data_IF_411815628556
#
_entry.id   IF_411815628556
#
_cell.length_a   1.000
_cell.length_b   1.000
_cell.length_c   1.000
_cell.angle_alpha   90.00
_cell.angle_beta   90.00
_cell.angle_gamma   90.00
#
_symmetry.space_group_name_H-M   'P 1'
#
loop_
_entity.id
_entity.type
_entity.pdbx_description
1 polymer ?
#
# COMPACT_ATOMS: atom_id res chain seq x y z
N UNK A 1 -5.91 -16.14 -11.39
CA UNK A 1 -7.05 -15.27 -10.72
C UNK A 1 -7.93 -15.77 -11.03
N UNK A 2 -9.13 -16.50 -10.33
CA UNK A 2 -10.46 -16.83 -10.38
C UNK A 2 -10.50 -16.61 -8.83
N UNK A 3 -11.82 -16.14 -9.23
CA UNK A 3 -12.86 -16.17 -7.85
C UNK A 3 -12.18 -15.17 -6.74
N UNK A 4 -12.51 -13.71 -6.86
CA UNK A 4 -12.69 -13.03 -6.03
C UNK A 4 -14.40 -13.00 -6.28
N UNK A 5 -15.37 -12.93 -4.97
CA UNK A 5 -16.97 -13.02 -5.63
C UNK A 5 -17.32 -11.50 -5.72
N UNK A 6 -16.29 -10.62 -6.17
CA UNK A 6 -16.50 -8.78 -6.40
C UNK A 6 -17.12 -9.41 -8.17
N UNK A 7 -18.15 -8.09 -8.59
CA UNK A 7 -17.82 -8.26 -10.48
C UNK A 7 -16.46 -7.41 -10.15
N UNK A 8 -15.71 -8.08 -11.76
CA UNK A 8 -14.84 -7.57 -12.02
C UNK A 8 -15.16 -5.97 -12.86
N UNK A 9 -16.45 -5.75 -12.73
CA UNK A 9 -16.95 -4.27 -13.45
C UNK A 9 -16.47 -3.12 -11.80
N UNK A 10 -16.50 -3.82 -10.60
CA UNK A 10 -15.64 -2.80 -9.55
C UNK A 10 -14.67 -2.66 -9.37
N UNK A 11 -13.34 -3.56 -10.24
CA UNK A 11 -12.17 -3.50 -10.34
C UNK A 11 -11.37 -2.17 -10.92
N UNK A 12 -10.74 -1.14 -10.33
CA UNK A 12 -10.55 -0.08 -10.60
C UNK A 12 -8.88 0.02 -11.17
N UNK A 13 -8.10 -0.89 -10.13
CA UNK A 13 -6.49 -1.07 -10.71
C UNK A 13 -6.36 -2.68 -10.67
N UNK A 14 -5.97 -3.07 -11.93
CA UNK A 14 -5.27 -4.67 -12.18
C UNK A 14 -3.75 -4.43 -12.39
N UNK A 15 -3.19 -5.62 -10.88
CA UNK A 15 -1.41 -5.23 -11.16
C UNK A 15 -1.39 -7.37 -11.83
N UNK A 16 -0.99 -7.27 -12.79
CA UNK A 16 -0.61 -8.94 -13.01
C UNK A 16 1.09 -8.87 -13.69
N UNK A 17 1.34 -9.96 -12.87
CA UNK A 17 3.35 -10.56 -12.92
C UNK A 17 3.51 -9.30 -13.19
N UNK A 18 3.63 -8.57 -12.23
CA UNK A 18 4.65 -7.09 -12.09
C UNK A 18 5.54 -7.78 -11.36
N UNK A 19 6.67 -7.35 -12.46
CA UNK A 19 8.18 -7.49 -12.16
C UNK A 19 9.11 -6.30 -12.23
N UNK A 20 10.23 -6.32 -11.33
CA UNK A 20 11.00 -4.58 -10.98
C UNK A 20 12.47 -5.17 -10.92
N UNK A 21 13.30 -5.00 -11.75
CA UNK A 21 14.68 -5.55 -11.29
C UNK A 21 15.42 -4.52 -11.72
N UNK A 22 16.13 -4.07 -10.69
CA UNK A 22 17.24 -2.92 -10.46
C UNK A 22 18.65 -3.80 -10.82
N UNK A 23 19.62 -3.13 -11.81
CA UNK A 23 20.74 -4.09 -11.62
C UNK A 23 22.25 -3.25 -11.04
N UNK A 24 22.53 -4.49 -10.57
CA UNK A 24 23.89 -3.65 -9.63
C UNK A 24 25.05 -3.45 -10.65
N UNK A 25 25.98 -2.82 -11.04
CA UNK A 25 26.91 -2.35 -11.61
C UNK A 25 28.15 -2.35 -10.66
N UNK A 26 29.20 -3.26 -11.09
CA UNK A 26 30.60 -2.67 -10.31
C UNK A 26 31.68 -2.76 -10.88
N UNK A 27 32.71 -1.64 -11.21
CA UNK A 27 34.03 -1.66 -11.85
C UNK A 27 33.72 -0.85 -12.23
N UNK A 28 35.25 -0.02 -13.06
CA UNK A 28 35.18 1.17 -14.13
C UNK A 28 34.02 0.86 -15.11
N UNK A 29 34.46 -0.38 -15.59
CA UNK A 29 33.40 -0.80 -16.88
C UNK A 29 31.70 -0.87 -16.60
N UNK A 30 31.39 -0.82 -15.53
CA UNK A 30 29.87 -0.91 -15.16
C UNK A 30 29.52 -2.49 -15.17
N UNK A 31 30.19 -2.74 -15.44
CA UNK A 31 29.25 -4.25 -15.89
C UNK A 31 28.52 -4.85 -14.89
N UNK A 32 27.27 -5.29 -14.80
CA UNK A 32 26.01 -6.03 -14.44
C UNK A 32 26.72 -7.34 -13.92
N UNK A 33 26.86 -7.19 -12.75
CA UNK A 33 26.96 -8.64 -11.70
C UNK A 33 25.92 -9.17 -10.99
N UNK A 34 24.97 -8.16 -10.66
CA UNK A 34 23.95 -9.17 -10.19
C UNK A 34 22.16 -8.18 -10.24
N UNK A 35 21.17 -8.56 -10.07
CA UNK A 35 19.85 -8.15 -10.38
C UNK A 35 19.39 -8.11 -9.20
N UNK A 36 18.96 -6.65 -8.23
CA UNK A 36 18.14 -6.93 -7.27
C UNK A 36 16.82 -7.20 -7.88
N UNK A 37 15.81 -7.67 -7.64
CA UNK A 37 14.56 -8.08 -7.73
C UNK A 37 13.53 -7.66 -6.57
N UNK A 38 13.25 -6.44 -6.55
CA UNK A 38 12.22 -5.69 -5.66
C UNK A 38 11.20 -6.35 -5.84
N UNK A 39 10.63 -6.08 -7.11
CA UNK A 39 9.61 -6.81 -7.17
C UNK A 39 9.52 -7.97 -8.20
N UNK A 40 8.83 -8.81 -7.91
CA UNK A 40 9.00 -10.01 -8.43
C UNK A 40 7.72 -11.21 -8.70
N UNK A 41 6.74 -10.97 -9.80
CA UNK A 41 5.88 -11.54 -10.08
C UNK A 41 4.22 -11.60 -9.18
N UNK A 42 4.23 -9.82 -9.09
CA UNK A 42 3.40 -9.53 -7.98
C UNK A 42 2.23 -9.49 -8.58
N UNK A 43 0.74 -9.52 -8.30
CA UNK A 43 -0.31 -9.65 -8.88
C UNK A 43 -1.12 -9.59 -7.65
N UNK A 44 -2.34 -8.25 -7.60
CA UNK A 44 -3.37 -8.67 -7.21
C UNK A 44 -4.38 -7.43 -8.28
N UNK A 45 -5.48 -7.31 -7.63
CA UNK A 45 -6.29 -5.90 -7.91
C UNK A 45 -7.75 -5.25 -6.88
N UNK A 46 -7.35 -4.08 -7.15
CA UNK A 46 -8.38 -3.21 -6.17
C UNK A 46 -9.40 -2.60 -6.30
N UNK A 47 -10.61 -2.49 -6.13
CA UNK A 47 -11.63 -1.99 -6.26
C UNK A 47 -12.54 -1.27 -5.73
N UNK A 48 -13.19 -0.43 -6.72
CA UNK A 48 -13.45 1.07 -6.15
C UNK A 48 -14.31 1.42 -4.84
N UNK A 49 -13.91 2.21 -4.08
CA UNK A 49 -14.57 2.29 -2.57
C UNK A 49 -13.14 1.74 -1.63
N UNK A 50 -12.45 0.46 -2.35
CA UNK A 50 -11.52 -0.22 -1.25
C UNK A 50 -10.33 0.43 -0.83
N UNK A 51 -9.75 0.13 0.54
CA UNK A 51 -8.71 0.36 1.01
C UNK A 51 -8.14 -1.10 1.08
N UNK A 52 -7.14 -1.16 0.07
CA UNK A 52 -6.22 -2.06 -0.06
C UNK A 52 -4.47 -2.17 0.55
N UNK A 53 -4.53 -2.71 1.59
CA UNK A 53 -3.00 -2.32 2.32
C UNK A 53 -2.11 -3.47 1.74
N UNK A 54 -0.79 -2.51 1.82
CA UNK A 54 0.17 -3.85 1.59
C UNK A 54 1.14 -3.80 2.49
N UNK A 55 1.54 -4.59 3.02
CA UNK A 55 1.87 -4.96 4.52
C UNK A 55 3.31 -5.76 4.24
N UNK A 56 4.89 -5.88 5.44
CA UNK A 56 5.74 -6.29 5.10
C UNK A 56 6.69 -5.70 5.84
N UNK A 57 7.98 -7.08 5.88
CA UNK A 57 9.45 -5.78 6.49
C UNK A 57 10.16 -4.89 5.59
N UNK A 58 10.29 -3.94 6.31
CA UNK A 58 11.39 -2.93 5.19
C UNK A 58 12.13 -3.73 4.32
N UNK A 59 12.04 -2.70 3.45
CA UNK A 59 12.93 -3.46 2.01
C UNK A 59 11.90 -4.83 0.98
N UNK A 60 10.92 -5.40 1.14
CA UNK A 60 10.12 -5.88 0.98
C UNK A 60 9.78 -5.46 -0.37
N UNK A 61 9.93 -4.30 -1.03
CA UNK A 61 9.10 -4.02 -2.34
C UNK A 61 7.87 -3.50 -2.34
N UNK A 62 7.31 -3.07 -0.81
CA UNK A 62 6.03 -1.97 -1.27
C UNK A 62 6.23 -0.52 -1.75
N UNK A 63 7.26 -0.11 -1.46
CA UNK A 63 7.67 1.15 -2.12
C UNK A 63 7.48 1.44 -3.51
N UNK A 64 8.64 -0.08 -4.23
CA UNK A 64 9.01 0.05 -5.31
C UNK A 64 7.77 -0.18 -5.97
N UNK A 65 6.81 -0.98 -5.35
CA UNK A 65 5.71 -1.48 -6.08
C UNK A 65 4.62 -0.09 -6.04
N UNK A 66 4.36 0.68 -5.22
CA UNK A 66 3.74 2.09 -5.20
C UNK A 66 4.55 2.84 -6.66
N UNK A 67 5.50 2.83 -6.34
CA UNK A 67 6.48 3.90 -8.04
C UNK A 67 6.31 3.40 -8.74
N UNK A 68 6.18 1.99 -9.30
CA UNK A 68 5.52 1.41 -10.69
C UNK A 68 4.16 1.77 -10.59
N UNK A 69 2.92 1.68 -9.71
CA UNK A 69 1.78 1.94 -9.86
C UNK A 69 1.82 3.29 -10.63
N UNK A 70 2.58 4.23 -9.52
CA UNK A 70 2.36 5.70 -9.73
C UNK A 70 3.45 6.35 -11.19
N UNK A 71 3.85 4.79 -12.26
CA UNK A 71 4.66 5.48 -13.77
C UNK A 71 5.87 6.03 -12.87
N UNK A 72 6.62 6.34 -11.74
CA UNK A 72 7.81 6.53 -11.18
C UNK A 72 8.77 5.72 -12.18
N UNK A 73 8.22 4.40 -11.95
CA UNK A 73 9.43 3.81 -12.78
C UNK A 73 8.31 2.48 -13.85
N UNK A 74 9.77 2.01 -14.60
CA UNK A 74 8.76 1.48 -15.47
C UNK A 74 8.92 0.01 -14.95
N UNK A 75 7.93 -1.16 -15.24
CA UNK A 75 8.38 -2.33 -15.37
C UNK A 75 9.05 -3.06 -16.08
N UNK A 76 10.00 -4.09 -15.22
CA UNK A 76 10.84 -4.79 -16.00
C UNK A 76 9.61 -5.76 -17.20
N UNK A 77 9.00 -6.27 -16.55
CA UNK A 77 7.85 -7.40 -17.11
C UNK A 77 6.23 -7.02 -16.20
N UNK A 78 5.36 -7.96 -16.74
CA UNK A 78 4.02 -8.03 -15.96
C UNK A 78 3.35 -6.24 -16.83
N UNK A 79 2.10 -6.00 -15.69
CA UNK A 79 1.00 -5.32 -16.33
C UNK A 79 0.88 -4.57 -14.83
N UNK A 80 -0.06 -3.03 -15.66
CA UNK A 80 -0.74 -2.33 -14.23
C UNK A 80 -1.60 -1.93 -15.09
N UNK A 81 -2.12 -2.15 -14.71
CA UNK A 81 -4.15 -1.81 -15.80
C UNK A 81 -4.83 -0.70 -14.64
N UNK A 82 -5.04 0.67 -15.10
CA UNK A 82 -6.29 1.33 -14.33
C UNK A 82 -7.48 1.59 -15.23
N UNK A 83 -8.60 1.19 -14.45
CA UNK A 83 -9.85 1.56 -15.38
C UNK A 83 -10.66 3.18 -14.90
N UNK A 84 -10.34 3.36 -16.62
CA UNK A 84 -10.57 4.77 -16.74
C UNK A 84 -12.07 5.41 -16.37
N UNK A 85 -12.27 6.67 -16.55
CA UNK A 85 -13.47 7.24 -16.04
C UNK A 85 -14.47 7.03 -17.42
N UNK A 86 -13.69 6.48 -18.76
CA UNK A 86 -14.55 5.71 -19.61
C UNK A 86 -15.33 4.36 -19.67
N UNK A 87 -14.58 3.56 -18.87
CA UNK A 87 -15.22 2.50 -18.29
C UNK A 87 -13.85 1.23 -18.39
N UNK A 88 -13.35 1.83 -19.58
CA UNK A 88 -12.29 0.65 -19.75
C UNK A 88 -11.03 0.58 -19.17
N UNK A 89 -10.57 -0.31 -19.38
CA UNK A 89 -9.25 -0.88 -18.57
C UNK A 89 -7.75 -0.75 -19.14
N UNK A 90 -7.08 0.62 -19.16
CA UNK A 90 -5.81 0.94 -19.55
C UNK A 90 -4.49 0.60 -18.90
N UNK A 91 -4.20 0.14 -19.76
CA UNK A 91 -2.47 -0.60 -19.61
C UNK A 91 -1.54 1.33 -19.21
N UNK A 92 -1.10 0.95 -18.37
CA UNK A 92 -0.17 2.37 -17.67
C UNK A 92 0.94 2.72 -18.59
N UNK A 93 1.55 0.99 -18.64
CA UNK A 93 3.23 1.41 -19.12
C UNK A 93 3.06 1.60 -20.51
N UNK A 94 1.80 1.81 -21.39
CA UNK A 94 2.08 2.12 -22.93
C UNK A 94 1.25 3.23 -23.24
N UNK A 95 1.14 4.76 -21.84
CA UNK A 95 1.34 5.30 -21.83
C UNK A 95 1.98 6.73 -22.48
N UNK A 96 1.63 7.20 -23.56
CA UNK A 96 2.11 8.46 -23.49
C UNK A 96 2.06 9.58 -23.11
N UNK A 97 3.07 10.89 -23.89
CA UNK A 97 3.57 12.06 -22.35
C UNK A 97 2.06 12.45 -22.11
N UNK A 98 1.20 12.46 -22.98
CA UNK A 98 -0.18 13.37 -22.95
C UNK A 98 -1.23 12.02 -21.42
N UNK A 99 -0.93 10.83 -21.94
CA UNK A 99 -1.74 9.97 -21.45
C UNK A 99 -1.21 10.03 -19.56
N UNK A 100 0.10 10.08 -19.83
CA UNK A 100 0.72 10.47 -18.24
C UNK A 100 0.17 11.68 -17.52
N UNK A 101 -0.10 12.43 -18.35
CA UNK A 101 -0.21 14.13 -17.69
C UNK A 101 -1.85 13.99 -17.15
N UNK A 102 -2.56 12.78 -17.98
CA UNK A 102 -4.15 12.93 -17.75
C UNK A 102 -4.08 11.75 -16.44
N UNK A 103 -3.44 10.58 -16.56
CA UNK A 103 -3.17 9.60 -15.16
C UNK A 103 -2.84 10.67 -14.31
N UNK A 104 -1.69 11.42 -13.86
CA UNK A 104 -1.40 12.33 -13.09
C UNK A 104 -3.20 12.76 -12.16
N UNK A 105 -3.88 12.86 -13.19
CA UNK A 105 -5.15 13.94 -12.03
C UNK A 105 -5.63 12.70 -11.87
N UNK A 106 -6.14 11.56 -11.77
CA UNK A 106 -7.07 10.15 -11.74
C UNK A 106 -6.17 9.47 -10.53
N UNK A 107 -4.88 9.55 -10.70
CA UNK A 107 -3.72 8.50 -9.62
C UNK A 107 -2.93 9.68 -8.63
N UNK A 108 -3.00 9.90 -7.45
CA UNK A 108 -2.56 10.67 -6.35
C UNK A 108 -1.61 9.76 -5.42
N UNK A 109 -0.74 10.38 -4.90
CA UNK A 109 -0.10 10.02 -4.03
C UNK A 109 0.15 10.42 -2.47
N UNK A 110 -0.01 9.65 -1.30
CA UNK A 110 0.16 10.57 -0.13
C UNK A 110 1.69 10.11 0.33
N UNK A 111 2.65 11.14 0.93
CA UNK A 111 3.83 10.56 0.45
C UNK A 111 3.97 10.06 2.34
N UNK A 112 5.09 10.04 2.61
CA UNK A 112 5.86 8.90 4.08
C UNK A 112 5.92 10.04 4.95
N UNK A 113 6.73 11.16 4.39
CA UNK A 113 7.59 12.29 5.15
C UNK A 113 6.61 13.95 4.89
N UNK A 114 6.00 14.14 5.60
CA UNK A 114 5.05 15.41 5.28
C UNK A 114 6.01 16.57 5.38
N UNK A 115 7.73 16.79 5.48
CA UNK A 115 8.06 17.59 6.01
C UNK A 115 9.25 17.99 4.21
N UNK A 116 9.55 16.91 3.84
CA UNK A 116 9.39 16.93 2.33
C UNK A 116 8.68 16.87 1.36
N UNK A 117 7.71 16.45 1.46
CA UNK A 117 6.23 16.13 0.48
C UNK A 117 5.66 17.70 -0.04
N UNK A 118 5.93 18.69 1.21
CA UNK A 118 5.55 19.73 0.76
C UNK A 118 6.43 21.72 0.14
N UNK A 119 6.54 22.29 -0.40
CA UNK A 119 7.47 22.95 -0.75
C UNK A 119 7.56 24.19 0.12
N UNK A 120 8.73 24.19 1.38
CA UNK A 120 8.56 25.43 1.73
C UNK A 120 8.08 26.79 1.71
N UNK A 121 8.62 27.10 0.41
CA UNK A 121 8.57 28.41 -0.21
C UNK A 121 7.18 29.10 -0.66
N UNK A 122 6.00 27.85 -0.91
CA UNK A 122 5.02 28.10 -1.01
C UNK A 122 3.76 28.25 0.26
N UNK A 123 3.11 29.25 -0.05
CA UNK A 123 1.54 29.47 0.60
C UNK A 123 1.03 28.17 0.41
N UNK A 124 -0.13 28.27 1.73
CA UNK A 124 -1.15 26.78 1.88
C UNK A 124 -2.00 27.05 0.22
N UNK A 125 -2.09 28.13 -0.07
CA UNK A 125 -2.88 28.36 -1.16
C UNK A 125 -2.62 28.00 -2.39
N UNK A 126 -0.97 28.21 -2.38
CA UNK A 126 0.11 28.26 -3.58
C UNK A 126 0.07 26.13 -4.23
N UNK A 127 0.28 26.04 -2.45
CA UNK A 127 0.39 24.42 -2.78
C UNK A 127 -0.64 23.61 -3.37
N UNK A 128 -2.37 23.86 -2.77
CA UNK A 128 -3.37 23.28 -2.97
C UNK A 128 -3.70 23.46 -4.01
N UNK A 129 -3.66 25.11 -4.39
CA UNK A 129 -3.73 25.58 -6.09
C UNK A 129 -3.16 24.31 -7.47
N UNK A 130 -1.41 24.22 -7.25
CA UNK A 130 -0.90 23.95 -7.99
C UNK A 130 -1.29 23.12 -8.80
N UNK A 131 -1.67 21.93 -8.44
CA UNK A 131 -2.31 20.69 -8.90
C UNK A 131 -3.29 20.83 -9.72
N UNK A 132 -3.95 22.12 -9.52
CA UNK A 132 -5.19 22.36 -10.31
C UNK A 132 -5.07 23.14 -11.35
N UNK A 133 -3.89 24.19 -11.52
CA UNK A 133 -3.53 25.36 -12.35
C UNK A 133 -2.56 24.47 -13.52
N UNK A 134 -1.78 23.20 -13.23
CA UNK A 134 -1.38 22.36 -13.72
C UNK A 134 -1.95 21.79 -14.68
N UNK A 135 -3.28 21.15 -14.17
CA UNK A 135 -4.02 20.47 -15.30
C UNK A 135 -5.51 21.15 -15.75
N UNK A 136 -5.23 22.82 -15.57
CA UNK A 136 -6.22 24.00 -16.07
C UNK A 136 -7.40 23.65 -15.80
N UNK A 137 -7.84 23.33 -14.65
CA UNK A 137 -9.21 23.23 -13.80
C UNK A 137 -9.34 24.40 -13.38
N UNK A 138 -10.49 25.25 -13.36
CA UNK A 138 -11.38 26.08 -13.10
C UNK A 138 -10.27 27.26 -13.35
N UNK A 139 -11.25 28.67 -12.75
CA UNK A 139 -10.45 29.96 -13.10
C UNK A 139 -9.86 30.20 -11.42
N UNK A 140 -8.96 30.97 -11.58
CA UNK A 140 -8.41 31.62 -10.09
C UNK A 140 -9.07 31.53 -8.90
N UNK A 141 -10.54 32.35 -9.28
CA UNK A 141 -11.40 32.83 -8.33
C UNK A 141 -12.09 31.03 -7.56
N UNK A 142 -12.13 29.83 -8.58
CA UNK A 142 -12.41 28.71 -8.14
C UNK A 142 -11.41 27.94 -8.12
N UNK A 143 -10.67 27.91 -8.07
CA UNK A 143 -9.44 27.31 -7.52
C UNK A 143 -9.08 27.77 -5.83
N UNK A 144 -9.20 29.15 -6.00
CA UNK A 144 -8.89 29.74 -4.20
C UNK A 144 -10.47 29.19 -3.45
N UNK A 145 -11.78 29.20 -4.48
CA UNK A 145 -13.00 28.68 -3.27
C UNK A 145 -12.47 26.84 -3.08
N UNK A 146 -12.15 26.38 -3.95
CA UNK A 146 -11.91 25.08 -3.91
C UNK A 146 -11.04 24.80 -2.73
N UNK A 147 -10.02 25.33 -2.81
CA UNK A 147 -8.91 25.68 -1.46
C UNK A 147 -9.40 25.59 -0.05
N UNK A 148 -10.34 26.67 0.04
CA UNK A 148 -11.37 27.01 1.13
C UNK A 148 -12.03 25.54 1.60
N UNK A 149 -12.61 25.17 0.95
CA UNK A 149 -13.57 23.95 0.63
C UNK A 149 -12.67 22.70 1.40
N UNK A 150 -11.47 22.48 1.09
CA UNK A 150 -10.45 21.56 0.86
C UNK A 150 -10.13 21.70 2.49
N UNK A 151 -9.75 23.20 2.63
CA UNK A 151 -9.03 23.19 4.28
C UNK A 151 -10.33 23.06 5.21
N UNK A 152 -11.51 23.14 5.17
CA UNK A 152 -12.69 22.77 5.95
C UNK A 152 -13.25 21.46 6.33
N UNK A 153 -12.93 20.65 5.14
CA UNK A 153 -12.71 19.56 4.92
C UNK A 153 -11.80 18.12 5.54
N UNK A 154 -10.90 18.74 5.70
CA UNK A 154 -9.51 18.03 6.24
C UNK A 154 -9.20 18.74 8.16
N UNK A 155 -10.18 19.75 8.26
CA UNK A 155 -10.14 19.94 9.49
C UNK A 155 -9.22 21.16 10.12
N UNK A 156 -9.46 22.27 9.11
CA UNK A 156 -8.26 23.51 9.34
C UNK A 156 -9.15 24.69 8.36
N UNK A 157 -8.60 25.41 8.87
CA UNK A 157 -9.37 27.00 9.40
C UNK A 157 -8.66 27.34 7.56
N UNK A 158 -10.09 28.34 7.20
CA UNK A 158 -9.58 28.66 5.64
C UNK A 158 -8.22 30.02 5.54
N UNK A 159 -8.42 30.58 6.86
CA UNK A 159 -7.49 31.83 7.25
C UNK A 159 -5.99 31.39 6.88
N UNK A 160 -5.58 30.05 7.53
CA UNK A 160 -5.04 29.52 6.69
C UNK A 160 -3.93 29.24 5.80
N UNK A 161 -4.82 29.43 4.71
CA UNK A 161 -4.50 30.02 3.05
C UNK A 161 -2.91 30.53 3.12
N UNK A 162 -2.69 31.33 3.48
CA UNK A 162 -1.75 32.31 3.54
C UNK A 162 -0.55 32.27 4.52
N UNK A 163 -0.33 30.99 4.94
CA UNK A 163 0.45 30.62 6.01
C UNK A 163 1.33 29.53 5.18
N UNK A 164 3.22 29.60 5.43
CA UNK A 164 3.81 28.51 5.01
C UNK A 164 3.64 27.21 5.74
N UNK A 165 4.04 26.21 5.20
CA UNK A 165 3.79 24.69 5.88
C UNK A 165 4.98 24.77 6.58
N UNK A 166 6.02 25.49 7.00
CA UNK A 166 7.13 25.62 8.69
C UNK A 166 5.85 26.14 10.04
N UNK A 167 5.06 27.43 9.65
CA UNK A 167 4.07 27.36 10.79
C UNK A 167 2.84 26.38 11.01
N UNK A 168 3.47 25.22 10.37
CA UNK A 168 2.01 24.11 11.28
C UNK A 168 2.90 22.40 11.70
N UNK A 169 2.01 21.90 12.47
CA UNK A 169 2.75 20.82 13.04
C UNK A 169 2.47 19.62 11.83
N UNK A 170 3.31 18.28 12.74
CA UNK A 170 3.44 17.68 11.71
C UNK A 170 2.71 16.92 11.19
N UNK A 171 0.96 16.43 12.03
CA UNK A 171 0.10 16.43 11.68
C UNK A 171 -1.06 17.27 11.02
N UNK A 172 -0.80 18.53 10.85
CA UNK A 172 -1.36 19.65 10.10
C UNK A 172 -1.03 18.89 8.63
N UNK A 173 0.28 19.40 8.62
CA UNK A 173 0.96 19.16 7.53
C UNK A 173 0.66 18.21 6.58
N UNK A 174 0.66 16.75 7.48
CA UNK A 174 0.15 15.52 7.07
C UNK A 174 -1.22 16.07 6.21
N UNK A 175 -2.05 16.64 7.06
CA UNK A 175 -3.68 16.89 6.58
C UNK A 175 -3.04 17.54 5.22
N UNK A 176 -2.36 18.25 5.13
CA UNK A 176 -2.25 19.42 3.89
C UNK A 176 -1.69 18.59 2.99
N UNK A 177 -0.64 17.52 2.95
CA UNK A 177 -0.25 16.62 2.28
C UNK A 177 -1.44 15.65 1.21
N UNK A 178 -2.05 15.65 2.07
CA UNK A 178 -3.64 14.65 2.27
C UNK A 178 -4.58 15.45 1.01
N UNK A 179 -4.87 17.01 1.49
CA UNK A 179 -5.45 17.66 0.48
C UNK A 179 -5.29 17.76 -0.83
N UNK A 180 -3.70 18.38 -0.54
CA UNK A 180 -3.31 18.49 -2.10
C UNK A 180 -3.24 16.83 -3.07
N UNK A 181 -3.60 15.70 -2.58
CA UNK A 181 -3.66 14.73 -3.08
C UNK A 181 -5.12 14.77 -3.14
N UNK A 182 -6.13 14.76 -2.84
CA UNK A 182 -7.25 14.43 -3.29
C UNK A 182 -7.90 16.30 -3.63
N UNK A 183 -7.44 17.11 -4.13
CA UNK A 183 -8.07 18.11 -4.51
C UNK A 183 -8.74 18.09 -5.63
N UNK A 184 -8.07 17.18 -6.48
CA UNK A 184 -7.78 17.07 -7.78
C UNK A 184 -9.53 16.05 -8.30
N UNK A 185 -9.85 15.13 -7.24
CA UNK A 185 -11.14 14.53 -6.96
C UNK A 185 -10.48 12.60 -7.37
N UNK A 186 -9.06 12.70 -7.24
CA UNK A 186 -8.65 11.14 -8.03
C UNK A 186 -9.13 10.34 -7.75
N UNK A 187 -9.33 8.76 -8.44
CA UNK A 187 -9.82 7.84 -8.69
C UNK A 187 -8.97 6.83 -7.55
N UNK A 188 -7.63 7.01 -7.65
CA UNK A 188 -6.82 6.32 -6.78
C UNK A 188 -5.73 6.76 -5.74
N UNK A 189 -6.03 6.58 -4.82
CA UNK A 189 -4.64 7.04 -3.93
C UNK A 189 -3.98 6.09 -3.59
N UNK A 190 -2.37 6.55 -3.17
CA UNK A 190 -1.47 5.50 -3.02
C UNK A 190 -0.43 6.41 -1.62
N UNK A 191 -1.06 5.81 -0.57
CA UNK A 191 -0.90 5.84 0.83
C UNK A 191 0.34 5.50 1.26
N UNK A 192 2.28 5.88 1.05
CA UNK A 192 2.91 5.50 1.32
C UNK A 192 3.51 5.54 2.89
N UNK A 193 3.26 4.86 3.60
CA UNK A 193 3.59 5.10 4.93
C UNK A 193 3.07 6.36 5.62
N UNK A 194 1.32 6.79 5.33
CA UNK A 194 1.24 8.37 5.72
C UNK A 194 1.48 8.47 6.95
N UNK A 195 1.59 7.82 7.94
CA UNK A 195 1.54 7.81 9.87
C UNK A 195 2.50 7.60 10.16
N UNK A 196 3.30 7.06 9.49
CA UNK A 196 4.81 6.36 9.99
C UNK A 196 5.97 7.45 11.16
N UNK A 197 5.89 8.28 10.28
CA UNK A 197 6.60 9.99 11.15
C UNK A 197 5.88 10.56 12.27
N UNK A 198 4.92 9.98 12.51
CA UNK A 198 3.57 10.65 13.39
C UNK A 198 3.62 9.95 14.81
N UNK A 199 2.85 10.76 16.12
CA UNK A 199 2.93 10.27 17.40
C UNK A 199 1.40 9.59 16.92
N UNK A 200 0.89 8.01 18.00
CA UNK A 200 -0.17 7.46 17.93
C UNK A 200 -1.12 8.53 18.24
N UNK A 201 -1.56 9.15 18.74
CA UNK A 201 -2.48 10.24 18.75
C UNK A 201 -3.06 11.11 17.39
N UNK A 202 -1.81 11.24 17.26
CA UNK A 202 -2.16 12.13 16.07
C UNK A 202 -2.64 10.95 14.32
N UNK A 203 -1.80 9.73 14.14
CA UNK A 203 -1.81 8.80 13.55
C UNK A 203 -3.13 8.42 14.06
N UNK A 204 -3.70 8.78 14.42
CA UNK A 204 -5.30 8.05 14.70
C UNK A 204 -6.52 9.12 14.71
N UNK A 205 -6.01 10.46 14.61
CA UNK A 205 -6.66 11.26 13.80
C UNK A 205 -6.72 11.24 12.62
N UNK A 206 -5.08 10.96 11.14
CA UNK A 206 -5.00 10.77 10.51
C UNK A 206 -5.49 9.75 9.59
N UNK A 207 -5.83 8.51 10.25
CA UNK A 207 -6.51 7.62 9.90
C UNK A 207 -7.90 8.09 10.04
N UNK A 208 -9.00 8.60 10.74
CA UNK A 208 -10.09 8.97 11.09
C UNK A 208 -10.54 9.54 9.93
N UNK A 209 -9.50 10.43 9.49
CA UNK A 209 -9.63 12.03 8.52
C UNK A 209 -9.63 10.71 7.43
N UNK A 210 -8.96 10.11 6.73
CA UNK A 210 -8.73 9.13 5.75
C UNK A 210 -10.07 8.36 5.46
N UNK A 211 -10.63 7.57 6.61
CA UNK A 211 -11.86 7.32 6.27
C UNK A 211 -13.14 8.26 5.79
N UNK A 212 -13.11 8.95 6.66
CA UNK A 212 -14.35 9.94 6.83
C UNK A 212 -14.35 10.77 5.46
N UNK A 213 -12.89 10.74 4.31
CA UNK A 213 -12.78 11.55 3.10
C UNK A 213 -13.08 10.23 2.00
N UNK A 214 -12.81 8.78 2.43
CA UNK A 214 -13.04 7.73 1.68
C UNK A 214 -14.71 7.68 1.85
N UNK A 215 -15.43 7.68 2.84
CA UNK A 215 -17.02 7.59 2.88
C UNK A 215 -17.13 9.03 2.15
N UNK A 216 -16.55 9.81 2.34
CA UNK A 216 -17.67 11.17 1.79
C UNK A 216 -17.31 11.52 0.14
N UNK A 217 -16.35 11.05 -0.15
CA UNK A 217 -15.84 11.21 -1.27
C UNK A 217 -15.62 9.81 -2.67
N UNK A 218 -16.10 8.57 -2.14
CA UNK A 218 -15.37 7.71 -2.49
C UNK A 218 -14.47 7.30 -2.93
N UNK A 219 -13.46 7.75 -2.36
CA UNK A 219 -12.34 7.38 -2.77
C UNK A 219 -11.78 5.60 -2.55
N UNK A 220 -10.38 5.68 -3.35
CA UNK A 220 -9.56 3.77 -3.12
C UNK A 220 -8.50 4.39 -2.59
N UNK A 221 -8.26 3.45 -1.56
CA UNK A 221 -6.63 3.90 -1.42
C UNK A 221 -5.81 2.42 -1.49
N UNK A 222 -4.40 2.46 -2.00
CA UNK A 222 -3.40 1.46 -2.00
C UNK A 222 -2.71 1.18 -0.67
N UNK A 223 -2.62 0.93 0.65
CA UNK A 223 -2.59 1.91 1.48
C UNK A 223 -1.13 0.74 2.03
N UNK A 224 -0.40 1.55 1.97
CA UNK A 224 1.20 0.93 2.23
C UNK A 224 1.91 0.90 3.75
N UNK A 225 2.00 0.53 4.88
CA UNK A 225 2.23 0.45 6.23
C UNK A 225 2.86 -1.28 6.68
N UNK A 226 4.07 -1.09 8.02
CA UNK A 226 5.17 -1.88 8.45
C UNK A 226 4.26 -2.17 9.68
N UNK A 227 3.44 -1.30 9.83
CA UNK A 227 2.33 -1.30 11.68
C UNK A 227 0.83 -2.09 11.00
N UNK A 228 0.97 -3.41 11.47
CA UNK A 228 -0.37 -3.83 11.52
C UNK A 228 -1.35 -3.85 12.31
N UNK A 229 -1.12 -3.33 13.19
CA UNK A 229 -1.91 -2.61 14.02
C UNK A 229 -3.29 -1.39 13.27
N UNK A 230 -2.08 -0.36 12.93
CA UNK A 230 -2.66 0.49 11.46
C UNK A 230 -3.80 -0.28 10.40
N UNK A 231 -2.88 -1.28 9.77
CA UNK A 231 -3.59 -2.10 8.51
C UNK A 231 -4.75 -2.22 8.85
N UNK A 232 -5.08 -2.84 10.52
CA UNK A 232 -6.28 -3.65 10.79
C UNK A 232 -7.28 -2.35 11.12
N UNK A 233 -7.37 -1.55 11.34
CA UNK A 233 -8.11 -0.68 11.54
C UNK A 233 -8.59 0.50 10.18
N UNK A 234 -7.88 0.39 8.68
CA UNK A 234 -8.27 0.79 8.40
C UNK A 234 -8.98 0.21 6.42
N UNK A 235 -8.10 -1.17 6.90
CA UNK A 235 -7.76 -1.27 5.58
C UNK A 235 -9.04 -2.81 5.35
N UNK A 236 -9.51 -3.02 3.70
CA UNK A 236 -10.87 -3.75 3.73
C UNK A 236 -10.01 -5.49 3.71
N UNK A 237 -8.75 -5.09 2.63
CA UNK A 237 -7.55 -6.12 2.81
C UNK A 237 -6.56 -6.16 2.85
N UNK A 238 -5.63 -7.09 2.63
CA UNK A 238 -4.37 -6.68 2.62
C UNK A 238 -3.57 -7.93 2.12
N UNK A 239 -2.59 -7.41 1.29
CA UNK A 239 -1.68 -8.29 0.59
C UNK A 239 -0.26 -8.07 1.43
N UNK A 240 0.02 -9.40 1.70
CA UNK A 240 1.52 -9.56 2.30
C UNK A 240 2.67 -9.64 1.59
N UNK A 241 3.62 -8.73 1.60
CA UNK A 241 4.48 -9.26 0.54
C UNK A 241 6.43 -9.36 1.54
N UNK A 242 6.74 -10.57 0.68
CA UNK A 242 7.96 -11.28 1.11
C UNK A 242 8.60 -10.80 0.51
N UNK A 243 10.23 -9.74 0.22
CA UNK A 243 11.04 -10.03 -0.96
C UNK A 243 10.59 -10.22 -1.88
N UNK A 244 10.02 -9.33 -2.75
CA UNK A 244 8.99 -8.78 -3.78
C UNK A 244 8.10 -9.70 -4.23
N UNK A 245 7.40 -10.68 -3.30
CA UNK A 245 6.66 -11.46 -3.58
C UNK A 245 5.47 -11.43 -2.83
N UNK A 246 4.12 -11.18 -3.27
CA UNK A 246 2.88 -11.22 -2.46
C UNK A 246 2.65 -12.99 -1.80
N UNK A 247 2.87 -12.81 -0.82
CA UNK A 247 2.68 -14.40 -0.20
C UNK A 247 1.08 -14.53 0.66
N UNK A 248 0.91 -13.60 1.03
CA UNK A 248 -0.91 -13.53 1.43
C UNK A 248 -1.78 -12.93 0.81
N UNK A 249 -2.87 -13.00 0.57
CA UNK A 249 -3.66 -11.99 0.25
C UNK A 249 -5.32 -12.40 0.78
N UNK A 250 -5.90 -11.70 1.55
CA UNK A 250 -7.45 -12.29 2.08
C UNK A 250 -8.15 -10.67 2.75
N UNK A 251 -9.21 -11.00 2.47
CA UNK A 251 -9.87 -9.73 3.97
C UNK A 251 -9.20 -10.03 5.24
N UNK A 252 -9.15 -8.39 5.43
CA UNK A 252 -8.22 -7.94 7.01
C UNK A 252 -8.80 -8.83 8.26
N UNK A 253 -10.09 -9.05 8.29
CA UNK A 253 -10.68 -9.98 9.56
C UNK A 253 -10.04 -11.37 9.52
N UNK A 254 -10.03 -12.39 8.51
CA UNK A 254 -9.89 -13.48 8.01
C UNK A 254 -8.02 -13.60 7.95
N UNK A 255 -7.48 -12.89 7.42
CA UNK A 255 -6.26 -12.78 7.48
C UNK A 255 -5.39 -12.46 9.10
N UNK A 256 -6.16 -12.08 9.60
CA UNK A 256 -5.34 -11.27 11.30
C UNK A 256 -5.96 -12.43 12.01
N UNK A 257 -7.45 -13.00 11.94
CA UNK A 257 -7.91 -14.10 12.96
C UNK A 257 -7.41 -15.54 12.34
N UNK A 258 -7.04 -16.12 10.97
CA UNK A 258 -6.98 -17.18 10.87
C UNK A 258 -5.64 -17.14 9.33
N UNK A 259 -4.24 -16.68 10.34
CA UNK A 259 -3.62 -16.36 8.45
C UNK A 259 -3.38 -17.76 8.02
N UNK A 260 -3.14 -18.01 6.90
CA UNK A 260 -2.69 -18.79 6.01
C UNK A 260 -1.45 -18.95 5.27
N UNK A 261 -0.12 -17.86 5.66
CA UNK A 261 1.08 -18.17 5.58
C UNK A 261 2.12 -18.07 7.07
N UNK A 262 3.11 -18.91 7.21
CA UNK A 262 4.22 -18.53 7.96
C UNK A 262 4.14 -17.39 8.38
N UNK A 263 4.69 -16.53 7.56
CA UNK A 263 5.45 -15.26 7.59
C UNK A 263 4.21 -14.44 8.25
N UNK A 264 3.10 -14.22 7.69
CA UNK A 264 2.28 -13.61 8.47
C UNK A 264 1.61 -14.17 9.53
N UNK A 265 1.70 -15.08 10.15
CA UNK A 265 1.85 -15.71 11.64
C UNK A 265 3.07 -14.78 12.01
N UNK A 266 3.59 -15.04 11.80
CA UNK A 266 5.50 -14.20 12.70
C UNK A 266 5.12 -13.29 12.69
N UNK A 267 4.73 -12.45 11.70
CA UNK A 267 4.02 -10.69 11.54
C UNK A 267 3.05 -10.34 12.65
N UNK A 268 1.61 -11.07 12.58
CA UNK A 268 0.93 -11.16 13.82
C UNK A 268 1.66 -11.16 15.30
N UNK A 269 1.93 -12.27 15.58
CA UNK A 269 3.11 -12.47 16.46
C UNK A 269 3.73 -11.51 17.53
N UNK A 270 3.80 -10.09 16.30
CA UNK A 270 4.61 -8.97 16.57
C UNK A 270 3.43 -7.93 17.13
N UNK A 271 2.86 -8.23 16.65
CA UNK A 271 1.49 -6.80 16.79
C UNK A 271 1.02 -7.00 18.69
N UNK A 272 1.51 -6.21 19.37
CA UNK A 272 1.17 -5.86 20.59
C UNK A 272 0.04 -6.00 20.90
N UNK A 273 -0.24 -6.70 21.84
CA UNK A 273 -1.65 -7.41 22.71
C UNK A 273 -2.34 -6.15 23.17
N UNK A 274 -3.97 -6.13 22.75
CA UNK A 274 -5.01 -5.43 23.58
C UNK A 274 -5.17 -5.53 24.72
N UNK A 275 -4.12 -5.98 25.76
CA UNK A 275 -4.56 -6.54 27.31
C UNK A 275 -3.08 -6.62 27.00
N UNK A 276 -2.67 -5.85 28.82
CA UNK A 276 -1.00 -6.08 29.26
C UNK A 276 -1.30 -7.60 29.65
N UNK A 277 -2.19 -8.48 30.27
CA UNK A 277 -2.53 -9.88 30.34
C UNK A 277 -2.26 -10.73 29.90
N UNK A 278 -2.81 -10.62 28.25
CA UNK A 278 -2.34 -10.91 27.42
C UNK A 278 -0.96 -11.85 26.61
N UNK A 279 -0.12 -12.32 27.46
CA UNK A 279 1.25 -13.06 27.21
C UNK A 279 1.44 -13.34 25.63
N UNK A 280 1.31 -12.63 24.79
CA UNK A 280 1.87 -13.39 23.16
C UNK A 280 3.59 -13.65 23.09
N UNK A 281 3.31 -15.25 22.82
CA UNK A 281 4.55 -15.98 22.35
C UNK A 281 4.94 -15.41 21.13
N UNK A 282 6.04 -14.40 21.55
CA UNK A 282 6.68 -14.16 20.23
C UNK A 282 7.47 -14.69 19.24
N UNK A 283 6.91 -15.04 17.34
CA UNK A 283 7.78 -15.92 16.61
C UNK A 283 8.58 -15.19 16.19
N UNK A 284 9.74 -15.57 16.26
CA UNK A 284 11.43 -15.27 16.19
C UNK A 284 11.30 -15.86 14.96
N UNK A 285 11.49 -15.12 13.57
CA UNK A 285 12.10 -16.01 12.62
C UNK A 285 13.02 -16.19 12.62
N UNK A 286 13.95 -17.19 12.24
CA UNK A 286 15.64 -17.40 12.09
C UNK A 286 16.29 -16.94 11.07
N UNK A 287 17.47 -16.73 11.05
CA UNK A 287 18.05 -15.99 10.00
C UNK A 287 17.82 -14.57 9.94
N UNK A 288 18.60 -14.07 8.52
CA UNK A 288 18.16 -12.62 7.43
C UNK A 288 17.39 -12.65 7.05
N UNK A 289 16.76 -11.31 6.71
CA UNK A 289 15.97 -11.53 5.24
C UNK A 289 16.43 -11.99 4.12
N UNK A 290 15.95 -12.68 3.29
CA UNK A 290 17.40 -13.21 2.06
C UNK A 290 16.95 -11.90 1.53
N UNK A 291 18.48 -11.56 0.80
CA UNK A 291 19.04 -10.75 -0.03
C UNK A 291 18.17 -10.63 -1.74
N UNK A 292 17.44 -9.60 -1.90
CA UNK A 292 16.83 -9.54 -2.94
C UNK A 292 17.52 -9.58 -4.57
N UNK A 293 19.33 -9.50 -3.87
CA UNK A 293 19.97 -9.46 -5.70
C UNK A 293 20.35 -11.23 -5.58
N UNK A 294 20.30 -11.82 -4.46
CA UNK A 294 20.51 -12.82 -4.55
C UNK A 294 19.58 -14.46 -3.61
N UNK A 295 18.08 -14.38 -4.25
CA UNK A 295 17.20 -14.95 -3.26
C UNK A 295 17.75 -16.39 -3.37
N UNK A 296 16.71 -16.88 -2.12
CA UNK A 296 17.26 -18.27 -2.38
C UNK A 296 16.00 -18.63 -3.47
N UNK A 297 16.54 -19.91 -3.85
CA UNK A 297 15.70 -20.72 -4.92
C UNK A 297 14.44 -21.58 -4.11
N UNK A 298 13.71 -21.74 -4.94
CA UNK A 298 12.22 -21.99 -4.17
C UNK A 298 11.20 -21.06 -3.54
N UNK A 299 10.78 -20.12 -3.15
CA UNK A 299 9.98 -19.23 -2.91
C UNK A 299 10.43 -18.36 -1.50
N UNK A 300 11.46 -18.03 -1.55
CA UNK A 300 12.47 -17.22 -0.85
C UNK A 300 12.51 -17.48 0.96
N UNK A 301 10.92 -17.93 0.95
CA UNK A 301 11.20 -17.80 2.85
C UNK A 301 11.63 -19.05 3.78
N UNK A 302 11.41 -20.32 2.43
CA UNK A 302 11.67 -21.32 3.60
C UNK A 302 12.83 -21.64 4.30
N UNK A 303 13.87 -20.98 4.24
CA UNK A 303 14.77 -20.93 5.32
C UNK A 303 14.71 -20.19 6.90
N UNK A 304 13.49 -19.48 6.52
CA UNK A 304 13.04 -18.79 7.68
C UNK A 304 11.84 -19.40 8.57
N UNK A 305 11.30 -20.31 7.59
CA UNK A 305 9.76 -21.19 7.57
C UNK A 305 10.50 -22.17 8.89
N UNK A 306 9.21 -22.19 9.88
CA UNK A 306 9.66 -22.94 11.22
C UNK A 306 8.78 -24.27 10.85
N UNK A 307 8.03 -24.14 9.81
CA UNK A 307 7.28 -25.64 9.16
C UNK A 307 7.78 -25.78 7.82
N UNK A 308 8.86 -25.50 7.45
CA UNK A 308 9.72 -25.81 6.07
C UNK A 308 9.84 -27.46 5.94
N UNK A 309 9.19 -27.84 4.69
CA UNK A 309 9.55 -29.34 4.32
C UNK A 309 9.82 -29.21 3.15
N UNK A 310 10.67 -30.72 2.81
CA UNK A 310 11.83 -30.82 1.85
C UNK A 310 10.89 -30.36 0.03
N UNK A 311 9.37 -30.37 0.13
CA UNK A 311 8.95 -29.92 -1.23
C UNK A 311 9.29 -28.11 -1.18
N UNK A 312 9.16 -27.60 0.16
CA UNK A 312 9.74 -25.94 0.23
C UNK A 312 10.92 -25.36 -0.27
N UNK A 313 11.85 -26.67 -0.39
CA UNK A 313 13.31 -26.17 -1.16
C UNK A 313 13.25 -26.78 -2.36
N UNK A 314 12.72 -27.74 -2.94
CA UNK A 314 12.56 -27.96 -4.44
C UNK A 314 11.89 -27.63 -5.46
N UNK A 315 10.76 -26.98 -4.92
CA UNK A 315 9.69 -26.25 -5.58
C UNK A 315 9.51 -24.35 -5.56
N UNK A 316 8.89 -23.85 -5.84
CA UNK A 316 8.28 -22.37 -5.60
C UNK A 316 7.14 -22.78 -5.38
N UNK A 317 5.76 -22.29 -4.27
CA UNK A 317 4.60 -22.38 -4.37
C UNK A 317 4.49 -21.41 -5.42
N UNK A 318 3.20 -21.70 -5.57
CA UNK A 318 1.94 -20.69 -6.61
C UNK A 318 1.57 -19.91 -5.70
N UNK A 319 0.91 -18.75 -5.90
CA UNK A 319 -0.10 -17.81 -5.46
C UNK A 319 -1.71 -18.57 -5.47
N UNK A 320 -2.24 -19.46 -4.88
CA UNK A 320 -3.46 -19.95 -5.30
C UNK A 320 -4.17 -19.45 -4.17
N UNK A 321 -6.32 -19.90 -4.08
CA UNK A 321 -6.46 -19.48 -3.70
C UNK A 321 -6.86 -20.88 -2.99
N UNK A 322 -6.98 -20.87 -1.80
CA UNK A 322 -7.54 -22.01 -0.71
C UNK A 322 -8.77 -22.63 -0.98
N UNK A 323 -8.83 -23.91 -1.20
CA UNK A 323 -10.39 -24.44 -1.38
C UNK A 323 -11.24 -24.39 -0.08
N UNK A 324 -12.31 -24.11 -0.27
CA UNK A 324 -13.21 -24.04 0.63
C UNK A 324 -13.18 -22.55 0.90
N UNK A 325 -12.03 -21.83 0.68
CA UNK A 325 -11.88 -19.92 1.01
C UNK A 325 -11.83 -18.81 -0.27
N UNK A 326 -12.86 -18.67 -0.47
CA UNK A 326 -12.77 -17.60 -1.56
C UNK A 326 -12.33 -16.31 -1.18
N UNK A 327 -12.04 -15.81 -2.12
CA UNK A 327 -11.19 -14.65 -1.75
C UNK A 327 -9.90 -14.62 -1.06
N UNK A 328 -8.93 -16.25 -0.63
CA UNK A 328 -7.94 -16.03 0.15
C UNK A 328 -7.13 -16.20 -0.45
N UNK A 329 -5.86 -15.83 -0.91
CA UNK A 329 -4.80 -16.34 -1.59
C UNK A 329 -3.59 -16.69 -0.65
N UNK A 330 -2.67 -17.66 -1.13
CA UNK A 330 -1.55 -17.85 -0.03
C UNK A 330 -0.56 -18.88 -1.18
N UNK A 331 0.31 -18.51 -0.95
CA UNK A 331 1.63 -18.60 -1.82
C UNK A 331 2.65 -19.64 -0.68
N UNK A 332 1.73 -20.58 -0.26
CA UNK A 332 2.19 -22.04 0.73
C UNK A 332 1.85 -23.28 0.38
N UNK A 333 2.56 -24.27 -0.01
CA UNK A 333 2.33 -25.44 0.05
C UNK A 333 1.27 -26.17 1.40
N UNK A 334 2.09 -25.69 2.40
CA UNK A 334 1.30 -26.27 3.52
C UNK A 334 0.08 -25.77 3.96
N UNK A 335 -0.50 -24.48 3.61
CA UNK A 335 -2.17 -24.07 3.99
C UNK A 335 -3.24 -24.81 4.02
N UNK A 336 -3.08 -25.83 3.26
CA UNK A 336 -4.55 -26.41 3.92
C UNK A 336 -3.66 -27.58 4.97
N UNK A 337 -2.80 -27.98 5.63
CA UNK A 337 -2.35 -28.39 6.72
C UNK A 337 -2.11 -27.97 7.89
N UNK A 338 -1.83 -25.91 7.97
CA UNK A 338 -1.76 -25.73 9.00
C UNK A 338 -2.79 -25.13 9.68
N UNK A 339 -2.78 -25.08 10.89
CA UNK A 339 -3.19 -24.14 11.62
C UNK A 339 -2.49 -22.81 12.27
N UNK A 340 -2.34 -21.96 11.43
CA UNK A 340 -1.78 -21.01 12.55
C UNK A 340 -2.20 -20.14 12.67
N UNK A 341 -2.00 -19.13 14.24
CA UNK A 341 -2.27 -18.62 15.23
C UNK A 341 -2.56 -17.16 14.42
N UNK A 342 -3.28 -16.82 14.74
CA UNK A 342 -4.01 -15.32 14.62
C UNK A 342 -4.09 -14.74 15.88
N UNK A 343 -4.72 -13.52 15.63
CA UNK A 343 -4.85 -12.55 16.72
C UNK A 343 -6.45 -12.63 16.82
N UNK A 344 -7.28 -12.18 18.24
CA UNK A 344 -8.59 -12.64 18.15
C UNK A 344 -8.93 -11.59 17.30
N UNK A 345 -10.21 -11.60 16.90
CA UNK A 345 -11.26 -10.43 16.95
C UNK A 345 -11.64 -9.60 17.32
N UNK A 346 -11.71 -7.94 16.99
CA UNK A 346 -12.08 -6.83 17.91
C UNK A 346 -13.84 -6.93 18.31
N UNK A 347 -14.20 -8.22 18.14
CA UNK A 347 -15.45 -8.72 18.59
C UNK A 347 -15.27 -9.52 20.12
N UNK A 348 -14.38 -10.28 19.85
CA UNK A 348 -13.95 -11.30 21.36
C UNK A 348 -13.12 -10.17 22.11
N UNK A 349 -12.71 -9.01 21.91
CA UNK A 349 -11.91 -8.04 23.12
C UNK A 349 -12.77 -7.36 24.15
N UNK A 350 -13.96 -6.80 23.53
CA UNK A 350 -14.71 -6.36 23.99
C UNK A 350 -15.69 -7.15 24.79
N UNK A 351 -15.60 -8.24 25.14
CA UNK A 351 -16.80 -9.54 26.57
C UNK A 351 -15.48 -9.67 26.66
N UNK A 352 -14.70 -9.48 27.51
CA UNK A 352 -13.33 -10.00 28.46
C UNK A 352 -13.08 -8.45 29.36
#
# INVERSE_FOLDING_TARGET
MQQDRRPRQDELLRVTGLKKYFPIRKGFGKKITAMVKAVDDVSFGIFKGETLGLVGESGCGKTTTARLIMQAYLPTAGRIELRRSSGEMQNLAELDARGLHELRRELQMVFQDPYSSLNPRMTVRELLSEPLAIHRIGTKSERERRVEEMLELIGLQPEYMNRYPHAFSGGQRQRLGIARAIIMNPSLIVCDEPVSALDVSVQAQILNLLQDLQDKLGLTYLFIAHDLSVVRHICDRVAVMYVGKIVELADTESLFTAPLHPYTEALLSAVPASSPDLKKDRILLRGEVADPASPPRCGYFHPRCLYVQEKCRTEEPKLRVLKGKPGRFTKCHRADELELRGVPSFSEVSLA
#
